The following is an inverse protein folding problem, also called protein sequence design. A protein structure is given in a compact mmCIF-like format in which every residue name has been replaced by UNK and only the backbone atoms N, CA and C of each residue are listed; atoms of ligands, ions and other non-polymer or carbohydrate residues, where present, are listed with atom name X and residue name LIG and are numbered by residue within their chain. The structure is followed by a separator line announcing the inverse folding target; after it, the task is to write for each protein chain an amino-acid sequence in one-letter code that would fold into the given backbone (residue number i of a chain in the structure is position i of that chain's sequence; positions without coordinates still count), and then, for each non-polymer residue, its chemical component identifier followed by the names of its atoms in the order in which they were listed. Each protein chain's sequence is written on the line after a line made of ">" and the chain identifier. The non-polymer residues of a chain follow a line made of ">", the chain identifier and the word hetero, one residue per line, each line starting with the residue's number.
data_IF_236079962825
#
_entry.id   IF_236079962825
#
_cell.length_a   1.000
_cell.length_b   1.000
_cell.length_c   1.000
_cell.angle_alpha   90.00
_cell.angle_beta   90.00
_cell.angle_gamma   90.00
#
_symmetry.space_group_name_H-M   'P 1'
#
loop_
_entity.id
_entity.type
_entity.pdbx_description
1 polymer ?
#
# COMPACT_ATOMS: atom_id res chain seq x y z
N UNK A 1 23.42 13.95 1.82
CA UNK A 1 22.13 13.54 2.70
C UNK A 1 21.63 11.63 2.23
N UNK A 2 22.22 10.76 2.50
CA UNK A 2 21.44 9.47 2.50
C UNK A 2 20.50 8.87 3.05
N UNK A 3 19.27 8.41 2.93
CA UNK A 3 18.23 8.36 3.53
C UNK A 3 19.10 6.93 4.45
N UNK A 4 18.55 7.10 5.37
CA UNK A 4 18.85 5.71 6.19
C UNK A 4 18.22 4.56 5.82
N UNK A 5 18.69 3.44 4.94
CA UNK A 5 17.75 2.64 4.86
C UNK A 5 17.67 1.45 6.28
N UNK A 6 18.02 1.81 7.60
CA UNK A 6 17.55 1.15 8.74
C UNK A 6 15.82 1.69 8.72
N UNK A 7 14.94 2.48 7.87
CA UNK A 7 13.31 3.18 7.58
C UNK A 7 12.93 3.43 6.53
N UNK A 8 13.68 1.94 5.86
CA UNK A 8 12.79 2.50 4.25
C UNK A 8 11.20 2.25 4.31
N UNK A 9 10.76 1.47 5.14
CA UNK A 9 9.14 1.15 5.68
C UNK A 9 8.67 2.48 5.60
N UNK A 10 8.91 3.42 6.30
CA UNK A 10 8.73 4.44 6.75
C UNK A 10 8.85 5.44 5.74
N UNK A 11 10.01 5.66 4.99
CA UNK A 11 10.16 6.53 3.84
C UNK A 11 8.81 6.24 2.33
N UNK A 12 9.39 4.68 2.59
CA UNK A 12 8.05 4.50 1.09
C UNK A 12 6.67 4.72 1.73
N UNK A 13 5.98 4.37 2.72
CA UNK A 13 4.58 4.26 3.32
C UNK A 13 4.12 6.17 3.32
N UNK A 14 5.00 6.79 4.13
CA UNK A 14 4.70 8.00 4.57
C UNK A 14 4.85 8.99 3.05
N UNK A 15 5.90 8.84 2.61
CA UNK A 15 6.22 9.72 1.52
C UNK A 15 4.96 9.69 0.34
N UNK A 16 4.99 8.13 -0.36
CA UNK A 16 4.56 7.89 -1.20
C UNK A 16 3.21 7.45 -1.28
N UNK A 17 2.08 7.26 -0.16
CA UNK A 17 1.22 7.06 0.16
C UNK A 17 0.54 7.38 1.33
N UNK A 18 -0.21 8.46 1.58
CA UNK A 18 -0.78 8.95 3.04
C UNK A 18 -2.12 7.93 3.52
N UNK A 19 -1.89 6.91 3.80
CA UNK A 19 -2.66 5.71 4.09
C UNK A 19 -3.39 5.81 5.14
N UNK A 20 -3.48 7.26 5.68
CA UNK A 20 -4.36 7.59 6.49
C UNK A 20 -6.01 8.75 5.79
N UNK A 21 -5.39 9.23 4.73
CA UNK A 21 -6.42 9.80 3.49
C UNK A 21 -6.14 9.49 2.54
N UNK A 22 -6.28 7.99 2.35
CA UNK A 22 -6.25 7.00 1.02
C UNK A 22 -7.29 7.74 -0.57
N UNK A 23 -8.42 8.02 0.54
CA UNK A 23 -9.28 9.08 -0.89
C UNK A 23 -8.91 9.88 -1.43
N UNK A 24 -7.77 10.46 -1.54
CA UNK A 24 -7.00 11.71 -2.17
C UNK A 24 -6.73 11.29 -3.33
N UNK A 25 -6.32 9.49 -3.07
CA UNK A 25 -5.77 9.39 -4.33
C UNK A 25 -6.74 8.54 -5.44
N UNK A 26 -7.67 8.69 -5.12
CA UNK A 26 -9.27 8.00 -5.80
C UNK A 26 -8.99 8.86 -7.46
N UNK A 27 -8.50 8.01 -8.53
CA UNK A 27 -7.99 8.98 -9.51
C UNK A 27 -6.94 9.10 -10.00
N UNK A 28 -6.18 9.25 -9.06
CA UNK A 28 -4.79 9.45 -9.35
C UNK A 28 -3.91 8.04 -9.00
N UNK A 29 -3.38 7.49 -7.89
CA UNK A 29 -2.57 6.02 -8.18
C UNK A 29 -3.33 5.00 -7.50
N UNK A 30 -4.89 5.26 -7.02
CA UNK A 30 -5.90 4.21 -6.83
C UNK A 30 -7.16 4.56 -7.83
N UNK A 31 -7.75 3.59 -8.25
CA UNK A 31 -8.46 3.06 -9.62
C UNK A 31 -9.87 3.26 -8.73
N UNK A 32 -10.45 2.67 -7.75
CA UNK A 32 -11.46 2.50 -7.45
C UNK A 32 -12.05 2.63 -5.55
N UNK A 33 -12.49 2.82 -4.78
CA UNK A 33 -13.28 2.25 -3.54
C UNK A 33 -12.74 1.49 -3.36
N UNK A 34 -12.65 0.12 -3.86
CA UNK A 34 -11.77 -1.19 -3.11
C UNK A 34 -10.54 -0.97 -3.05
N UNK A 35 -9.85 -0.01 -3.38
CA UNK A 35 -8.41 0.04 -3.66
C UNK A 35 -8.25 1.11 -2.79
N UNK A 36 -9.29 2.03 -2.64
CA UNK A 36 -8.91 3.24 -0.99
C UNK A 36 -9.41 2.09 0.33
N UNK A 37 -10.05 1.45 0.51
CA UNK A 37 -10.80 0.35 1.86
C UNK A 37 -9.43 0.17 1.84
N UNK A 38 -8.31 -0.89 1.13
CA UNK A 38 -7.83 -1.67 1.25
C UNK A 38 -6.14 -0.83 1.34
N UNK A 39 -5.73 -0.03 1.00
CA UNK A 39 -5.09 0.79 1.30
C UNK A 39 -5.32 1.59 2.87
N UNK A 40 -6.52 1.81 3.24
CA UNK A 40 -6.68 2.52 4.67
C UNK A 40 -6.35 0.81 5.24
N UNK A 41 -7.10 -0.22 5.01
CA UNK A 41 -6.67 -1.51 5.69
C UNK A 41 -5.24 -1.73 6.44
N UNK A 42 -4.16 -1.44 5.12
CA UNK A 42 -2.89 -1.40 5.35
C UNK A 42 -2.49 -0.44 6.03
N UNK A 43 -2.81 0.97 6.17
CA UNK A 43 -2.31 1.71 6.83
C UNK A 43 -2.33 1.27 8.42
N UNK A 44 -3.97 1.02 8.49
CA UNK A 44 -4.21 0.44 10.08
C UNK A 44 -2.91 -0.31 10.66
N UNK A 45 -2.89 -1.80 9.88
CA UNK A 45 -1.90 -3.19 10.03
C UNK A 45 -0.54 -2.25 10.16
N UNK A 46 0.09 -1.43 9.49
CA UNK A 46 1.20 -0.45 9.40
C UNK A 46 1.04 0.14 11.01
N UNK A 47 0.37 1.11 11.78
CA UNK A 47 0.09 1.53 12.61
C UNK A 47 0.21 0.53 13.81
N UNK A 48 -0.61 -0.90 13.57
CA UNK A 48 -0.22 -1.74 14.61
C UNK A 48 1.14 -2.05 14.77
N UNK A 49 1.92 -2.33 13.48
CA UNK A 49 3.19 -2.75 13.67
C UNK A 49 4.42 -1.68 14.54
N UNK A 50 3.93 -0.39 13.55
CA UNK A 50 4.70 0.33 14.87
C UNK A 50 4.26 0.44 16.01
N UNK A 51 3.30 0.35 16.99
CA UNK A 51 3.25 0.30 18.23
C UNK A 51 3.99 -0.75 18.54
N UNK A 52 4.55 -1.63 17.84
CA UNK A 52 5.24 -2.66 18.21
C UNK A 52 6.54 -2.77 17.90
N UNK A 53 7.46 -1.18 17.42
CA UNK A 53 8.15 -1.49 17.06
C UNK A 53 8.94 0.16 17.75
N UNK A 54 9.72 0.04 19.33
CA UNK A 54 9.86 1.19 20.17
C UNK A 54 11.09 1.84 19.05
N UNK A 55 11.84 1.75 18.64
CA UNK A 55 13.15 2.28 17.93
C UNK A 55 12.81 2.09 16.28
N UNK A 56 11.26 1.31 15.56
CA UNK A 56 10.90 2.13 14.61
C UNK A 56 12.06 1.41 13.52
N UNK A 57 12.58 0.83 13.61
CA UNK A 57 13.50 0.12 12.94
C UNK A 57 13.25 -0.72 11.75
N UNK A 58 13.43 -1.12 10.60
CA UNK A 58 12.56 -1.74 9.92
C UNK A 58 12.51 -3.48 10.59
N UNK A 59 14.03 -3.89 10.71
CA UNK A 59 14.21 -5.21 11.54
C UNK A 59 13.21 -5.21 13.21
N UNK A 60 12.99 -4.26 13.55
CA UNK A 60 11.79 -4.66 14.52
C UNK A 60 10.19 -4.30 13.87
N UNK A 61 10.24 -3.91 12.67
CA UNK A 61 8.88 -4.05 12.28
C UNK A 61 8.38 -5.60 11.47
N UNK A 62 9.43 -5.77 10.85
CA UNK A 62 10.04 -7.40 10.29
C UNK A 62 9.88 -8.66 11.45
N UNK A 63 9.46 -8.17 12.46
CA UNK A 63 9.73 -9.15 13.74
C UNK A 63 8.17 -8.42 14.58
N UNK A 64 7.61 -7.64 14.26
CA UNK A 64 6.52 -7.25 14.97
C UNK A 64 5.43 -8.60 14.88
N UNK A 65 5.02 -9.01 16.15
CA UNK A 65 3.73 -10.49 15.93
C UNK A 65 2.52 -9.89 14.85
N UNK A 66 2.69 -8.69 14.32
CA UNK A 66 1.48 -7.88 13.62
C UNK A 66 1.77 -8.32 11.92
N UNK A 67 2.94 -8.11 11.70
CA UNK A 67 4.15 -8.05 10.32
C UNK A 67 3.06 -8.84 9.65
N UNK A 68 2.73 -10.28 9.89
CA UNK A 68 1.75 -10.94 8.80
C UNK A 68 0.56 -10.38 8.54
N UNK A 69 -0.35 -9.44 8.66
CA UNK A 69 -1.02 -8.70 8.50
C UNK A 69 -1.01 -7.44 7.31
N UNK A 70 0.45 -7.21 7.95
CA UNK A 70 0.87 -6.18 6.94
C UNK A 70 0.99 -6.55 5.09
N UNK A 71 1.81 -7.84 5.45
CA UNK A 71 1.69 -8.75 4.30
C UNK A 71 0.87 -9.39 3.73
N UNK A 72 -0.38 -9.28 4.37
CA UNK A 72 -1.51 -10.46 3.70
C UNK A 72 -2.14 -9.21 2.64
N UNK A 73 -2.83 -7.56 3.74
CA UNK A 73 -3.27 -6.55 3.32
C UNK A 73 -2.75 -5.95 2.16
N UNK A 74 -1.18 -5.89 2.18
CA UNK A 74 -0.34 -5.59 1.00
C UNK A 74 -0.34 -6.20 -0.22
N UNK A 75 -0.16 -7.62 -0.21
CA UNK A 75 -0.54 -8.95 -1.10
C UNK A 75 -2.35 -8.86 -1.94
N UNK A 76 -3.40 -8.25 -1.25
CA UNK A 76 -4.17 -8.02 -1.47
C UNK A 76 -4.15 -7.27 -2.31
N UNK A 77 -4.26 -6.05 -1.36
CA UNK A 77 -4.27 -4.61 -2.11
C UNK A 77 -3.49 -4.54 -3.71
N UNK A 78 -2.10 -5.05 -3.99
CA UNK A 78 -1.32 -5.35 -4.96
C UNK A 78 -1.97 -6.19 -6.13
N UNK A 79 -2.92 -7.63 -6.15
CA UNK A 79 -3.80 -8.01 -6.65
C UNK A 79 -4.61 -7.39 -7.34
N UNK A 80 -5.31 -6.28 -6.22
CA UNK A 80 -6.94 -5.50 -6.86
C UNK A 80 -6.32 -4.64 -7.99
N UNK A 81 -4.88 -3.84 -7.60
CA UNK A 81 -4.56 -2.79 -8.49
C UNK A 81 -4.10 -3.06 -9.57
N UNK A 82 -3.43 -4.74 -9.83
CA UNK A 82 -2.82 -5.06 -10.77
C UNK A 82 -4.13 -5.77 -11.82
N UNK A 83 -5.04 -6.32 -11.04
CA UNK A 83 -6.81 -6.71 -11.62
C UNK A 83 -7.23 -6.00 -12.74
N UNK A 84 -7.44 -4.31 -12.01
CA UNK A 84 -7.69 -3.16 -11.91
C UNK A 84 -7.41 -2.39 -12.92
N UNK A 85 -6.29 -2.77 -13.28
CA UNK A 85 -5.06 -1.87 -14.72
C UNK A 85 -5.39 -3.04 -15.45
N UNK A 86 -5.47 -4.43 -15.57
CA UNK A 86 -5.27 -5.46 -17.02
C UNK A 86 -6.87 -5.15 -17.04
N UNK A 87 -7.62 -5.06 -16.17
CA UNK A 87 -9.40 -4.55 -17.29
C UNK A 87 -9.28 -3.88 -17.75
N UNK A 88 -8.52 -2.54 -17.30
CA UNK A 88 -8.45 -1.66 -18.59
C UNK A 88 -7.81 -1.74 -19.24
N UNK A 89 -6.71 -2.06 -19.64
CA UNK A 89 -5.92 -2.16 -20.80
C UNK A 89 -6.79 -3.42 -21.82
N UNK A 90 -7.28 -4.58 -20.98
CA UNK A 90 -8.14 -5.02 -22.01
C UNK A 90 -9.27 -4.04 -22.97
N UNK A 91 -10.01 -3.44 -21.85
CA UNK A 91 -11.03 -2.28 -22.55
C UNK A 91 -10.31 -1.03 -23.61
N UNK A 92 -9.38 -1.24 -23.47
CA UNK A 92 -8.42 0.13 -24.49
C UNK A 92 -8.79 -0.63 -25.54
N UNK A 93 -8.32 -1.90 -25.44
CA UNK A 93 -7.61 -2.57 -26.85
C UNK A 93 -9.12 -3.07 -27.35
N UNK A 94 -10.39 -3.59 -27.04
CA UNK A 94 -11.59 -3.76 -27.23
C UNK A 94 -12.03 -1.81 -27.92
N UNK A 95 -11.85 -0.78 -27.48
CA UNK A 95 -12.25 0.25 -28.29
C UNK A 95 -11.36 0.63 -29.36
N UNK A 96 -9.95 0.44 -29.26
CA UNK A 96 -9.26 0.53 -30.57
C UNK A 96 -9.68 -0.30 -31.82
N UNK A 97 -10.28 -1.55 -31.67
CA UNK A 97 -10.57 -2.25 -32.55
C UNK A 97 -12.09 -2.56 -33.37
N UNK A 98 -12.75 -1.07 -32.90
CA UNK A 98 -14.30 -0.32 -33.37
C UNK A 98 -14.29 1.06 -33.67
#
# INVERSE_FOLDING_TARGET
>A
MFENLDHVFHTLFDDFCDADEPERYLGVSLRSEQEVALMRELGAALNAAAAEAPNDTDAEYLRAPSWPMVVAVAGRLAQVMVANDLRELVALRSNDDT
#
